data_IF_558739980087
#
_entry.id   IF_558739980087
#
_cell.length_a   1.000
_cell.length_b   1.000
_cell.length_c   1.000
_cell.angle_alpha   90.00
_cell.angle_beta   90.00
_cell.angle_gamma   90.00
#
_symmetry.space_group_name_H-M   'P 1'
#
loop_
_entity.id
_entity.type
_entity.pdbx_description
1 polymer ?
#
# COMPACT_ATOMS: atom_id res chain seq x y z
N UNK A 1 -24.81 19.51 5.28
CA UNK A 1 -23.84 18.36 5.22
C UNK A 1 -23.67 18.04 3.52
N UNK A 2 -22.39 18.38 3.20
CA UNK A 2 -22.62 18.42 2.14
C UNK A 2 -22.56 16.41 1.49
N UNK A 3 -23.34 15.51 0.59
CA UNK A 3 -23.27 14.42 0.39
C UNK A 3 -21.61 14.27 -1.30
N UNK A 4 -20.60 13.51 -0.82
CA UNK A 4 -19.74 13.38 -1.43
C UNK A 4 -20.41 12.83 -3.01
N UNK A 5 -20.27 13.09 -3.65
CA UNK A 5 -21.37 12.47 -5.56
C UNK A 5 -20.32 10.97 -5.46
N UNK A 6 -21.73 10.16 -5.89
CA UNK A 6 -20.75 9.13 -6.65
C UNK A 6 -20.35 9.15 -7.58
N UNK A 7 -19.29 7.73 -7.97
CA UNK A 7 -19.08 7.80 -9.40
C UNK A 7 -20.79 7.13 -10.56
N UNK A 8 -21.70 6.05 -9.60
CA UNK A 8 -22.65 6.63 -10.55
C UNK A 8 -23.72 8.11 -10.72
N UNK A 9 -23.25 8.59 -10.00
CA UNK A 9 -23.77 9.74 -9.97
C UNK A 9 -23.21 10.36 -11.16
N UNK A 10 -21.79 10.79 -11.39
CA UNK A 10 -21.37 11.65 -12.14
C UNK A 10 -21.39 10.80 -13.55
N UNK A 11 -21.36 9.38 -13.70
CA UNK A 11 -21.94 8.83 -15.10
C UNK A 11 -23.42 9.25 -15.19
N UNK A 12 -23.96 9.48 -14.24
CA UNK A 12 -25.66 10.07 -14.84
C UNK A 12 -25.54 11.37 -15.47
N UNK A 13 -24.59 12.42 -14.42
CA UNK A 13 -24.75 13.37 -15.10
C UNK A 13 -23.71 13.24 -16.45
N UNK A 14 -23.27 12.61 -17.41
CA UNK A 14 -22.36 12.56 -18.33
C UNK A 14 -23.58 12.17 -19.05
N UNK A 15 -24.62 11.03 -18.85
CA UNK A 15 -25.50 10.76 -19.73
C UNK A 15 -26.58 11.58 -19.85
N UNK A 16 -27.08 12.33 -19.01
CA UNK A 16 -28.49 13.67 -18.70
C UNK A 16 -27.63 14.88 -19.34
N UNK A 17 -26.12 15.39 -19.62
CA UNK A 17 -25.61 16.64 -19.89
C UNK A 17 -24.92 16.56 -21.62
N UNK A 18 -25.14 15.00 -21.72
CA UNK A 18 -24.47 15.01 -23.05
C UNK A 18 -22.87 15.10 -23.38
N UNK A 19 -22.75 14.67 -21.96
CA UNK A 19 -20.99 15.22 -21.46
C UNK A 19 -20.33 13.69 -22.47
N UNK A 20 -18.96 13.91 -22.83
CA UNK A 20 -17.87 12.43 -23.38
C UNK A 20 -17.56 11.70 -22.20
N UNK A 21 -17.47 11.87 -21.21
CA UNK A 21 -17.42 11.41 -19.86
C UNK A 21 -16.69 12.46 -18.84
N UNK A 22 -16.95 13.72 -19.16
CA UNK A 22 -16.44 14.73 -18.67
C UNK A 22 -16.45 14.63 -17.53
N UNK A 23 -17.84 14.65 -16.43
CA UNK A 23 -18.24 14.25 -15.22
C UNK A 23 -17.80 13.23 -14.50
N UNK A 24 -17.69 12.31 -15.14
CA UNK A 24 -16.82 10.57 -14.70
C UNK A 24 -15.26 11.27 -14.67
N UNK A 25 -14.71 11.42 -15.23
CA UNK A 25 -13.54 12.16 -15.42
C UNK A 25 -13.18 13.36 -14.38
N UNK A 26 -14.03 14.44 -14.01
CA UNK A 26 -14.11 15.06 -12.83
C UNK A 26 -13.73 14.62 -11.30
N UNK A 27 -14.69 13.59 -11.43
CA UNK A 27 -15.36 12.91 -10.30
C UNK A 27 -14.37 12.01 -10.21
N UNK A 28 -13.35 11.24 -10.89
CA UNK A 28 -12.16 10.31 -10.67
C UNK A 28 -11.17 11.76 -10.36
N UNK A 29 -10.90 12.60 -11.03
CA UNK A 29 -9.97 13.48 -10.38
C UNK A 29 -10.18 14.30 -8.74
N UNK A 30 -11.41 13.79 -8.32
CA UNK A 30 -12.07 13.92 -6.78
C UNK A 30 -11.42 12.64 -6.20
N UNK A 31 -11.19 11.94 -6.28
CA UNK A 31 -10.95 10.61 -6.12
C UNK A 31 -10.07 10.36 -4.81
N UNK A 32 -9.11 11.20 -5.26
CA UNK A 32 -7.64 11.18 -4.63
C UNK A 32 -7.19 12.86 -4.21
N UNK A 33 -8.66 12.84 -3.83
CA UNK A 33 -8.00 14.76 -3.47
C UNK A 33 -7.53 14.87 -2.31
N UNK A 34 -7.49 13.97 -0.75
CA UNK A 34 -7.44 13.36 0.17
C UNK A 34 -6.30 13.03 0.13
N UNK A 35 -5.30 12.54 -0.69
CA UNK A 35 -4.07 11.93 -1.04
C UNK A 35 -3.30 13.11 -1.37
N UNK A 36 -2.18 13.11 -1.16
CA UNK A 36 -0.92 14.08 -1.66
C UNK A 36 -1.23 13.82 -2.75
N UNK A 37 -0.84 15.21 -3.53
CA UNK A 37 -0.34 15.24 -5.20
C UNK A 37 0.42 14.02 -5.78
N UNK A 38 2.03 13.70 -5.01
CA UNK A 38 2.68 13.56 -5.88
C UNK A 38 2.49 12.10 -5.48
N UNK A 39 1.40 11.79 -4.50
CA UNK A 39 0.86 10.07 -4.67
C UNK A 39 0.06 9.51 -5.92
N UNK A 40 -0.61 10.85 -6.05
CA UNK A 40 -2.12 10.66 -7.21
C UNK A 40 -2.07 9.57 -8.51
N UNK A 41 -1.00 9.94 -9.21
CA UNK A 41 -0.76 9.16 -10.72
C UNK A 41 -0.48 8.19 -9.86
N UNK A 42 0.36 7.38 -8.60
CA UNK A 42 0.74 6.30 -8.26
C UNK A 42 -1.04 5.12 -8.23
N UNK A 43 -1.82 6.33 -7.37
CA UNK A 43 -3.30 5.93 -6.88
C UNK A 43 -4.40 5.28 -8.64
N UNK A 44 -3.80 6.20 -9.40
CA UNK A 44 -4.46 5.98 -11.00
C UNK A 44 -3.66 4.43 -11.33
N UNK A 45 -2.51 3.99 -11.43
CA UNK A 45 -2.11 2.89 -11.52
C UNK A 45 -2.16 1.82 -11.18
N UNK A 46 -2.06 2.03 -9.70
CA UNK A 46 -2.92 0.79 -8.77
C UNK A 46 -4.50 0.60 -8.76
N UNK A 47 -5.13 1.42 -9.56
CA UNK A 47 -6.58 1.31 -9.44
C UNK A 47 -6.37 0.20 -10.88
N UNK A 48 -5.86 0.56 -11.96
CA UNK A 48 -5.96 -0.32 -13.08
C UNK A 48 -5.10 -1.59 -13.41
N UNK A 49 -4.18 -1.79 -11.95
CA UNK A 49 -3.15 -3.19 -11.59
C UNK A 49 -4.42 -4.32 -11.40
N UNK A 50 -3.43 -5.45 -12.20
CA UNK A 50 -4.00 -6.30 -11.90
C UNK A 50 -2.99 -7.02 -10.91
N UNK A 51 -1.76 -6.64 -10.55
CA UNK A 51 -0.85 -7.27 -10.19
C UNK A 51 -0.38 -6.15 -8.81
N UNK A 52 0.06 -6.65 -7.86
CA UNK A 52 0.80 -5.56 -6.95
C UNK A 52 1.85 -6.07 -6.44
N UNK A 53 3.12 -5.59 -6.43
CA UNK A 53 4.27 -6.23 -5.89
C UNK A 53 5.22 -5.32 -5.51
N UNK A 54 5.07 -5.28 -3.49
CA UNK A 54 5.76 -4.62 -2.99
C UNK A 54 7.16 -4.79 -2.08
N UNK A 55 7.90 -4.37 -1.75
CA UNK A 55 8.84 -4.16 -0.57
C UNK A 55 8.66 -3.21 0.26
N UNK A 56 8.71 -3.50 1.55
CA UNK A 56 8.49 -2.41 2.50
C UNK A 56 9.45 -2.54 3.65
N UNK A 57 10.93 -1.88 3.72
CA UNK A 57 11.79 -2.01 4.68
C UNK A 57 11.68 -1.49 5.74
N UNK A 58 10.83 -0.53 6.05
CA UNK A 58 9.91 0.41 7.24
C UNK A 58 9.28 0.19 7.77
N UNK A 59 7.59 -0.19 6.89
CA UNK A 59 6.52 0.52 7.47
C UNK A 59 5.81 -0.88 7.29
N UNK A 60 4.34 -1.70 7.50
CA UNK A 60 3.93 -1.84 6.91
C UNK A 60 3.24 -1.41 6.03
N UNK A 61 2.56 -2.19 4.53
CA UNK A 61 2.20 -1.19 3.37
C UNK A 61 1.17 -0.92 3.76
N UNK A 62 0.27 0.59 3.07
CA UNK A 62 -0.37 1.15 2.85
C UNK A 62 -1.80 0.49 3.37
N UNK A 63 -1.74 -0.76 2.11
CA UNK A 63 -3.03 -1.67 1.83
C UNK A 63 -3.30 -2.53 3.37
N UNK A 64 -2.56 -2.71 3.87
CA UNK A 64 -2.31 -3.45 5.28
C UNK A 64 -2.22 -2.89 6.21
N UNK A 65 -2.25 -1.50 6.43
CA UNK A 65 -2.80 -0.52 7.96
C UNK A 65 -3.63 -0.48 8.51
N UNK A 66 -4.25 -0.81 9.49
CA UNK A 66 -5.38 -0.79 10.16
C UNK A 66 -5.59 1.04 10.36
N UNK A 67 -6.47 1.33 10.97
CA UNK A 67 -6.16 2.63 10.66
C UNK A 67 -5.84 3.83 11.83
N UNK A 68 -5.58 2.82 12.93
CA UNK A 68 -4.79 3.50 14.49
C UNK A 68 -3.49 3.27 13.89
N UNK A 69 -3.17 2.55 13.66
CA UNK A 69 -1.70 2.54 13.23
C UNK A 69 -1.14 3.20 11.68
N UNK A 70 -2.01 3.61 11.20
CA UNK A 70 -1.67 4.62 10.01
C UNK A 70 -2.02 6.45 10.71
N UNK A 71 -2.90 6.18 11.47
CA UNK A 71 -2.98 7.83 12.16
C UNK A 71 -1.52 8.08 12.71
N UNK A 72 -1.10 6.77 13.26
CA UNK A 72 0.09 7.22 14.48
C UNK A 72 1.28 7.98 13.27
N UNK A 73 1.46 6.77 12.03
CA UNK A 73 2.67 6.95 11.44
C UNK A 73 1.87 8.41 10.36
N UNK A 74 1.14 8.95 10.29
CA UNK A 74 1.06 10.06 9.92
C UNK A 74 1.14 11.64 10.48
N UNK A 75 1.23 11.03 12.07
CA UNK A 75 0.57 12.17 13.07
C UNK A 75 2.70 12.41 12.87
N UNK A 76 3.66 11.77 12.61
CA UNK A 76 4.88 12.18 12.89
C UNK A 76 5.53 12.91 11.68
N UNK A 77 4.94 13.71 10.91
CA UNK A 77 5.08 14.16 9.69
C UNK A 77 5.63 15.78 10.55
N UNK A 78 6.53 16.70 10.34
CA UNK A 78 6.80 17.71 11.63
C UNK A 78 5.72 18.97 10.63
N UNK A 79 4.82 19.68 11.75
CA UNK A 79 4.23 20.48 11.10
C UNK A 79 2.48 20.03 10.85
N UNK A 80 2.59 18.81 10.42
CA UNK A 80 1.17 18.12 9.93
C UNK A 80 0.21 18.68 11.15
N UNK A 81 -1.18 19.03 11.17
CA UNK A 81 -2.23 19.26 11.77
C UNK A 81 -3.02 17.94 12.20
N UNK A 82 -3.72 18.26 12.96
CA UNK A 82 -4.60 16.84 12.99
C UNK A 82 -5.38 16.85 12.28
N UNK A 83 -5.99 17.67 11.66
CA UNK A 83 -7.45 17.61 10.12
C UNK A 83 -6.43 17.30 9.00
N UNK A 84 -5.29 17.52 8.78
CA UNK A 84 -4.23 16.84 8.07
C UNK A 84 -4.12 15.60 8.13
N UNK A 85 -4.09 15.00 9.17
CA UNK A 85 -3.84 13.20 9.52
C UNK A 85 -5.24 12.84 9.19
N UNK A 86 -6.77 13.39 9.67
CA UNK A 86 -7.49 12.57 9.36
C UNK A 86 -7.75 12.79 7.99
N UNK A 87 -7.52 13.64 7.72
CA UNK A 87 -7.48 13.58 5.84
C UNK A 87 -7.00 12.36 4.93
N UNK A 88 -5.58 12.36 5.21
CA UNK A 88 -4.68 11.37 5.05
C UNK A 88 -5.35 10.33 5.18
N UNK A 89 -5.66 9.53 6.47
CA UNK A 89 -6.01 8.66 7.20
C UNK A 89 -7.73 8.43 6.47
N UNK A 90 -8.52 8.91 5.81
CA UNK A 90 -9.26 9.06 4.91
C UNK A 90 -9.10 8.13 4.01
N UNK A 91 -8.45 9.39 3.22
CA UNK A 91 -7.54 8.55 1.91
C UNK A 91 -6.77 7.68 2.28
N UNK A 92 -6.24 6.68 2.75
CA UNK A 92 -5.48 5.71 3.30
C UNK A 92 -6.85 4.17 3.29
N UNK A 93 -7.90 4.45 4.18
CA UNK A 93 -8.71 3.88 4.64
C UNK A 93 -9.54 3.45 3.53
N UNK A 94 -9.81 4.67 2.44
CA UNK A 94 -10.50 4.34 0.67
C UNK A 94 -9.91 3.26 -0.38
N UNK A 95 -8.48 3.47 -0.10
CA UNK A 95 -7.70 2.90 -0.80
C UNK A 95 -7.95 1.67 -1.01
N UNK A 96 -7.79 0.94 0.48
CA UNK A 96 -7.66 -0.17 0.90
C UNK A 96 -8.81 -1.20 0.49
N UNK A 97 -9.87 -0.38 0.19
CA UNK A 97 -10.67 -1.37 -0.66
C UNK A 97 -10.95 -1.62 -2.43
N UNK A 98 -9.26 -1.50 -2.60
CA UNK A 98 -9.22 -2.77 -3.84
C UNK A 98 -9.11 -4.12 -3.64
N UNK A 99 -8.93 -4.47 -2.01
CA UNK A 99 -9.10 -5.63 -1.44
C UNK A 99 -9.86 -6.57 -1.79
N UNK A 100 -11.02 -5.61 -1.68
CA UNK A 100 -12.73 -6.13 -1.59
C UNK A 100 -13.29 -6.18 -3.06
N UNK A 101 -12.51 -5.67 -3.91
CA UNK A 101 -13.43 -5.50 -5.24
C UNK A 101 -13.46 -6.77 -6.01
N UNK A 102 -14.49 -7.08 -6.93
CA UNK A 102 -15.28 -7.99 -7.66
C UNK A 102 -13.75 -8.50 -8.35
N UNK A 103 -13.21 -8.12 -8.86
CA UNK A 103 -11.93 -8.66 -9.70
C UNK A 103 -10.65 -8.11 -9.14
N UNK A 104 -10.16 -8.36 -7.52
CA UNK A 104 -8.83 -7.94 -6.68
C UNK A 104 -7.79 -8.43 -7.21
N UNK A 105 -6.60 -7.39 -7.40
CA UNK A 105 -5.42 -7.96 -7.97
C UNK A 105 -4.39 -8.96 -7.08
N UNK A 106 -3.61 -9.67 -7.85
CA UNK A 106 -2.94 -10.36 -7.26
C UNK A 106 -2.04 -9.70 -6.01
N UNK A 107 -1.89 -10.01 -4.84
CA UNK A 107 -1.03 -9.48 -4.47
C UNK A 107 0.71 -9.48 -3.67
N UNK A 108 2.28 -9.77 -3.69
CA UNK A 108 2.97 -10.10 -3.11
C UNK A 108 3.45 -8.88 -2.65
N UNK A 109 3.51 -9.48 -1.04
CA UNK A 109 4.22 -8.12 -0.41
C UNK A 109 5.44 -9.06 0.24
N UNK A 110 6.31 -8.27 -0.29
CA UNK A 110 7.45 -8.65 0.81
C UNK A 110 7.79 -7.27 1.67
N UNK A 111 8.22 -7.83 3.16
CA UNK A 111 8.63 -6.71 4.27
C UNK A 111 10.09 -7.27 5.19
N UNK A 112 10.71 -5.85 5.79
CA UNK A 112 12.12 -6.39 6.19
C UNK A 112 10.95 -7.37 7.87
N UNK A 113 11.64 -7.83 8.26
CA UNK A 113 11.52 -8.25 9.84
C UNK A 113 11.61 -6.40 10.92
N UNK A 114 12.70 -6.50 10.59
CA UNK A 114 11.81 -4.99 11.44
C UNK A 114 10.70 -4.26 11.41
N UNK A 115 9.99 -4.22 10.42
CA UNK A 115 8.42 -3.75 10.22
C UNK A 115 7.30 -4.42 11.79
N UNK A 116 8.05 -5.38 12.04
CA UNK A 116 7.42 -6.23 12.58
C UNK A 116 7.53 -5.90 14.44
N UNK A 117 8.40 -5.57 14.18
CA UNK A 117 9.24 -4.82 15.61
C UNK A 117 8.88 -3.22 15.92
N UNK A 118 8.36 -2.30 15.57
CA UNK A 118 9.05 -0.61 15.19
C UNK A 118 7.42 -0.52 15.96
N UNK A 119 7.31 0.10 16.97
CA UNK A 119 6.19 -0.26 18.34
C UNK A 119 5.52 1.09 17.40
N UNK A 120 4.95 1.59 16.03
CA UNK A 120 4.14 2.76 15.79
C UNK A 120 2.59 2.70 16.58
N UNK A 121 2.15 3.64 17.44
CA UNK A 121 1.12 3.52 18.40
C UNK A 121 1.12 2.51 19.20
N UNK A 122 2.13 1.83 20.07
CA UNK A 122 2.00 1.68 21.00
C UNK A 122 2.10 -0.16 21.08
N UNK A 123 2.06 -1.10 22.10
CA UNK A 123 1.90 -2.74 21.72
C UNK A 123 0.66 -2.66 21.62
N UNK A 124 -0.35 -2.05 21.98
CA UNK A 124 -1.77 -2.67 21.80
C UNK A 124 -2.07 -2.21 20.24
N UNK A 125 -1.72 -1.30 19.62
CA UNK A 125 -2.17 -0.81 18.04
C UNK A 125 -1.13 -1.86 17.31
N UNK A 126 0.31 -2.23 17.56
CA UNK A 126 0.89 -3.05 17.02
C UNK A 126 0.57 -4.36 16.90
N UNK A 127 -0.10 -4.94 18.34
CA UNK A 127 -0.51 -6.33 18.46
C UNK A 127 -2.09 -6.29 17.22
N UNK A 128 -2.76 -5.36 17.21
CA UNK A 128 -3.83 -5.20 16.26
C UNK A 128 -3.46 -5.29 14.94
N UNK A 129 -2.67 -4.84 14.51
CA UNK A 129 -2.16 -4.51 13.15
C UNK A 129 -1.64 -5.97 12.54
N UNK A 130 -1.09 -6.57 13.85
CA UNK A 130 -0.34 -7.74 12.97
C UNK A 130 -1.50 -8.95 13.09
N UNK A 131 -2.14 -9.03 13.82
CA UNK A 131 -3.19 -9.49 13.88
C UNK A 131 -3.77 -9.79 12.26
N UNK A 132 -4.39 -8.16 12.13
CA UNK A 132 -4.97 -7.93 10.69
C UNK A 132 -4.10 -8.59 9.64
N UNK A 133 -2.71 -8.25 9.86
CA UNK A 133 -2.16 -8.50 9.00
C UNK A 133 -2.44 -10.60 8.64
N UNK A 134 -2.45 -11.04 9.92
CA UNK A 134 -2.72 -12.59 9.49
C UNK A 134 -3.78 -13.21 9.11
N UNK A 135 -4.98 -12.10 9.39
CA UNK A 135 -6.35 -12.33 8.73
C UNK A 135 -5.91 -11.82 7.49
N UNK A 136 -5.28 -10.54 6.69
CA UNK A 136 -5.28 -10.70 5.42
C UNK A 136 -4.47 -11.42 4.29
N UNK A 137 -3.30 -12.04 5.40
CA UNK A 137 -3.16 -13.21 4.52
C UNK A 137 -3.86 -14.42 4.43
N UNK A 138 -4.71 -14.55 4.56
CA UNK A 138 -5.74 -15.65 4.64
C UNK A 138 -6.45 -15.78 3.25
N UNK A 139 -6.48 -14.17 2.88
CA UNK A 139 -6.88 -13.95 1.27
C UNK A 139 -6.48 -14.64 0.05
N UNK A 140 -6.64 -15.36 -0.66
CA UNK A 140 -6.65 -16.20 -2.02
C UNK A 140 -5.32 -15.40 -2.65
N UNK A 141 -5.56 -14.08 -2.96
CA UNK A 141 -4.83 -13.36 -3.91
C UNK A 141 -3.59 -12.48 -3.10
N UNK A 142 -3.40 -12.78 -1.99
CA UNK A 142 -2.50 -12.38 -0.94
C UNK A 142 -1.43 -13.12 -0.68
N UNK A 143 -0.12 -12.49 -0.60
CA UNK A 143 1.20 -13.70 -0.44
C UNK A 143 2.13 -12.38 0.28
N UNK A 144 2.23 -12.60 1.62
CA UNK A 144 2.99 -12.01 2.32
C UNK A 144 4.27 -12.66 2.90
N UNK A 145 5.40 -12.58 2.61
CA UNK A 145 6.59 -12.44 3.13
C UNK A 145 7.86 -11.61 3.68
N UNK A 146 8.32 -12.14 5.09
CA UNK A 146 9.11 -11.52 5.39
C UNK A 146 10.97 -11.55 5.31
N UNK A 147 11.58 -10.86 5.05
CA UNK A 147 13.32 -11.05 4.95
C UNK A 147 13.62 -10.85 6.29
N UNK A 148 14.30 -12.14 6.87
CA UNK A 148 14.56 -12.21 8.38
C UNK A 148 15.64 -11.54 8.62
N UNK A 149 15.88 -11.24 9.70
CA UNK A 149 17.16 -10.31 10.18
C UNK A 149 18.56 -11.32 9.96
N UNK A 150 18.33 -12.54 9.88
CA UNK A 150 18.96 -13.18 9.69
C UNK A 150 19.91 -13.21 7.63
N UNK A 151 19.02 -12.52 7.15
CA UNK A 151 19.08 -11.92 5.79
C UNK A 151 20.49 -11.12 6.06
N UNK A 152 21.52 -11.52 6.10
CA UNK A 152 23.01 -9.88 5.34
C UNK A 152 22.13 -9.34 4.63
N UNK A 153 23.24 -8.12 4.28
CA UNK A 153 22.80 -7.13 3.21
C UNK A 153 22.80 -7.54 2.22
N UNK A 154 21.04 -6.61 1.35
CA UNK A 154 20.64 -7.22 0.45
C UNK A 154 20.07 -5.63 -0.13
N UNK A 155 19.79 -5.51 -1.60
CA UNK A 155 19.16 -4.53 -2.40
C UNK A 155 18.33 -3.67 -2.10
N UNK A 156 17.49 -4.04 -0.69
CA UNK A 156 16.28 -3.70 -0.70
C UNK A 156 16.45 -2.67 0.55
N UNK A 157 17.74 -2.67 1.19
CA UNK A 157 18.09 -1.56 2.36
C UNK A 157 17.69 -0.12 1.89
N UNK A 158 18.15 -0.06 0.55
CA UNK A 158 17.92 1.51 0.13
C UNK A 158 16.74 2.12 -0.04
N UNK A 159 15.47 1.30 0.05
CA UNK A 159 14.62 1.96 0.37
C UNK A 159 13.17 1.04 -0.52
N UNK A 160 12.03 1.49 -0.08
CA UNK A 160 10.60 0.66 -0.14
C UNK A 160 10.04 1.42 -1.52
N UNK A 161 9.67 0.23 -2.26
CA UNK A 161 9.14 0.26 -3.87
C UNK A 161 7.89 -0.70 -3.82
N UNK A 162 6.78 0.14 -4.77
CA UNK A 162 5.74 -1.19 -5.27
C UNK A 162 6.11 -1.02 -6.71
N UNK A 163 5.46 -2.04 -7.18
CA UNK A 163 5.25 -1.91 -8.64
C UNK A 163 3.80 -2.65 -9.03
N UNK A 164 3.03 -2.18 -9.99
CA UNK A 164 1.74 -2.55 -10.43
C UNK A 164 2.15 -3.25 -11.86
N UNK A 165 1.26 -4.15 -12.16
CA UNK A 165 1.21 -5.55 -13.18
C UNK A 165 0.17 -5.51 -14.17
N UNK A 166 -0.03 -5.32 -15.31
CA UNK A 166 -0.99 -5.57 -15.82
C UNK A 166 -0.54 -6.63 -16.77
N UNK A 167 -1.71 -8.18 -16.76
CA UNK A 167 -1.56 -9.06 -17.73
C UNK A 167 -0.20 -10.03 -17.39
N UNK A 168 0.53 -9.82 -15.85
CA UNK A 168 1.50 -10.36 -15.61
C UNK A 168 2.75 -9.79 -15.83
N UNK A 169 2.88 -8.75 -16.79
CA UNK A 169 4.19 -7.93 -17.09
C UNK A 169 4.06 -6.46 -16.14
N UNK A 170 5.16 -6.20 -15.48
CA UNK A 170 5.67 -4.94 -14.71
C UNK A 170 4.91 -3.87 -15.70
N UNK A 171 4.75 -2.70 -15.35
CA UNK A 171 4.34 -1.59 -16.15
C UNK A 171 4.56 -0.24 -15.73
N UNK A 172 4.45 0.09 -14.32
CA UNK A 172 4.20 1.44 -13.17
C UNK A 172 5.29 0.74 -12.10
N UNK A 173 5.83 1.60 -11.18
CA UNK A 173 6.23 1.61 -9.82
C UNK A 173 5.39 3.06 -9.06
N UNK A 174 6.03 3.03 -7.85
CA UNK A 174 6.25 4.09 -6.95
C UNK A 174 7.07 3.37 -6.13
N UNK A 175 8.74 4.11 -5.95
CA UNK A 175 9.31 4.48 -5.33
C UNK A 175 9.29 5.17 -4.15
N UNK A 176 9.22 5.03 -2.94
CA UNK A 176 9.65 5.86 -1.91
C UNK A 176 10.75 6.62 -1.98
N UNK A 177 10.65 8.26 -2.01
CA UNK A 177 11.87 9.14 -1.33
C UNK A 177 11.41 10.25 -0.62
N UNK A 178 12.96 10.83 0.01
CA UNK A 178 12.57 12.16 0.35
C UNK A 178 12.84 13.04 -0.78
N UNK A 179 12.51 14.40 -0.67
CA UNK A 179 11.02 14.58 -0.18
C UNK A 179 9.46 14.27 -0.21
N UNK A 180 9.78 13.32 -1.39
CA UNK A 180 8.29 12.95 -1.95
C UNK A 180 9.07 11.73 -2.58
N UNK A 181 7.63 10.62 -2.57
CA UNK A 181 8.53 9.09 -3.69
C UNK A 181 7.77 9.48 -4.88
N UNK A 182 8.66 8.86 -5.90
CA UNK A 182 7.65 8.88 -7.04
C UNK A 182 7.01 7.88 -8.04
N UNK A 183 6.24 8.14 -8.47
CA UNK A 183 5.47 7.37 -9.69
C UNK A 183 6.20 7.39 -10.77
N UNK A 184 6.45 6.18 -11.27
CA UNK A 184 7.61 5.72 -12.85
C UNK A 184 7.29 4.85 -13.55
N UNK A 185 7.25 5.31 -14.84
CA UNK A 185 6.61 4.44 -16.12
C UNK A 185 7.93 4.16 -17.16
N UNK A 186 9.44 4.66 -16.50
CA UNK A 186 10.20 3.80 -18.03
C UNK A 186 10.41 2.59 -17.51
N UNK A 187 10.33 1.91 -19.12
CA UNK A 187 10.57 0.54 -19.12
C UNK A 187 11.97 -0.54 -18.60
N UNK A 188 12.95 0.55 -18.87
CA UNK A 188 13.95 0.23 -18.37
C UNK A 188 13.87 0.19 -16.70
N UNK A 189 14.05 1.11 -16.05
CA UNK A 189 14.09 1.42 -14.78
C UNK A 189 12.78 0.57 -13.57
N UNK A 190 11.72 -0.05 -14.39
CA UNK A 190 10.79 -1.15 -13.85
C UNK A 190 11.37 -2.29 -13.98
N UNK A 191 11.97 -2.70 -15.38
CA UNK A 191 12.78 -3.79 -15.20
C UNK A 191 13.80 -4.09 -14.39
N UNK A 192 14.39 -3.14 -13.95
CA UNK A 192 15.28 -3.28 -12.85
C UNK A 192 14.71 -3.07 -11.31
N UNK A 193 13.58 -2.24 -11.28
CA UNK A 193 13.10 -2.95 -10.22
C UNK A 193 12.24 -4.17 -10.09
N UNK A 194 11.86 -4.82 -11.38
CA UNK A 194 11.25 -5.87 -11.11
C UNK A 194 12.68 -6.84 -10.19
N UNK A 195 13.67 -7.07 -11.16
CA UNK A 195 15.09 -7.65 -11.13
C UNK A 195 15.13 -7.58 -9.28
N UNK A 196 15.22 -6.60 -8.71
CA UNK A 196 15.46 -6.16 -7.24
C UNK A 196 14.59 -6.63 -6.10
N UNK A 197 13.24 -6.16 -6.58
CA UNK A 197 11.94 -7.42 -6.04
C UNK A 197 12.08 -8.81 -5.96
N UNK A 198 12.73 -9.43 -7.40
CA UNK A 198 13.02 -11.12 -7.16
C UNK A 198 13.75 -11.33 -6.28
N UNK A 199 15.37 -10.43 -6.19
CA UNK A 199 16.76 -10.34 -4.99
C UNK A 199 16.33 -10.29 -4.19
N UNK A 200 15.24 -9.40 -3.56
CA UNK A 200 14.83 -9.07 -2.27
C UNK A 200 13.99 -10.49 -1.51
N UNK A 201 13.11 -10.64 -2.92
CA UNK A 201 11.89 -11.90 -2.06
C UNK A 201 12.69 -13.39 -2.15
N UNK A 202 13.92 -13.59 -2.99
CA UNK A 202 14.55 -14.87 -2.89
C UNK A 202 15.50 -15.01 -1.36
N UNK A 203 15.23 -13.85 -0.50
CA UNK A 203 15.84 -13.84 0.67
C UNK A 203 15.11 -13.65 1.69
N UNK A 204 13.82 -13.66 1.64
CA UNK A 204 12.48 -13.83 2.31
C UNK A 204 12.17 -15.55 2.76
N UNK A 205 11.67 -15.37 3.87
CA UNK A 205 11.21 -16.58 3.87
C UNK A 205 9.59 -16.98 3.26
N UNK A 206 9.34 -18.49 3.25
CA UNK A 206 8.47 -18.67 2.95
C UNK A 206 7.46 -18.28 3.04
N UNK A 207 5.97 -17.95 2.73
CA UNK A 207 4.84 -17.77 3.31
C UNK A 207 4.70 -18.41 4.34
N UNK A 208 4.58 -19.80 4.61
CA UNK A 208 4.05 -20.35 5.96
C UNK A 208 4.75 -19.82 7.21
N UNK A 209 6.34 -19.93 6.82
CA UNK A 209 7.05 -19.34 8.15
C UNK A 209 7.10 -17.99 7.93
N UNK A 210 6.81 -17.48 7.12
CA UNK A 210 6.53 -15.76 7.52
C UNK A 210 5.26 -15.16 7.99
N UNK A 211 4.06 -16.01 8.14
CA UNK A 211 3.06 -16.37 9.01
C UNK A 211 3.43 -16.10 10.13
N UNK A 212 4.20 -17.75 10.64
CA UNK A 212 4.33 -18.37 11.86
C UNK A 212 5.30 -17.15 12.32
N UNK A 213 6.55 -16.12 11.93
CA UNK A 213 7.24 -15.24 12.49
C UNK A 213 6.09 -14.47 12.71
N UNK A 214 5.50 -14.04 12.19
CA UNK A 214 4.67 -12.74 12.40
C UNK A 214 3.69 -13.27 13.68
N UNK A 215 2.99 -14.75 13.48
CA UNK A 215 2.20 -14.78 14.80
C UNK A 215 3.40 -15.30 16.45
N UNK A 216 4.29 -15.23 16.30
CA UNK A 216 5.30 -15.56 17.56
C UNK A 216 5.69 -14.24 17.50
N UNK A 217 5.77 -13.32 16.87
CA UNK A 217 5.73 -11.69 17.02
C UNK A 217 4.60 -11.23 18.01
N UNK A 218 3.33 -11.54 17.30
CA UNK A 218 1.92 -10.95 18.14
C UNK A 218 1.91 -11.76 19.57
N UNK A 219 2.88 -12.93 19.77
CA UNK A 219 2.47 -13.81 21.16
C UNK A 219 3.55 -13.26 21.95
N UNK A 220 4.18 -12.75 21.68
CA UNK A 220 5.57 -12.31 22.60
C UNK A 220 4.54 -11.36 23.69
N UNK A 221 5.07 -11.94 25.12
CA UNK A 221 4.80 -11.24 26.09
C UNK A 221 5.57 -9.76 26.45
N UNK A 222 6.64 -9.49 25.80
CA UNK A 222 7.14 -8.30 25.82
C UNK A 222 7.28 -6.84 25.32
N UNK A 223 6.33 -6.79 25.09
CA UNK A 223 5.64 -5.61 24.20
C UNK A 223 5.46 -4.46 25.28
#
# INVERSE_FOLDING_TARGET
>A
MKRVPTERFAQLCDEALGLDGAMARLFMATKWQTAPEYFRPWLEEEQDATGLRSWEPNLIPGLLQTEPYAREMFATAPGITTEEVEERLAGRMRRQSILNRDKPPMIGIVMDEAVLHRRIGGAEVMRAQLQFMLEVAQHPKVTLQIVPYEAEAHCGLIGGFIIAEKNGAPYAAYADAQPVGRTLDDREVITQLAARYDVIRAEALPFKQSVKLIKEVVNQRDW
#
